data_IF_841934884787
#
_entry.id   IF_841934884787
#
_cell.length_a   1.000
_cell.length_b   1.000
_cell.length_c   1.000
_cell.angle_alpha   90.00
_cell.angle_beta   90.00
_cell.angle_gamma   90.00
#
_symmetry.space_group_name_H-M   'P 1'
#
loop_
_entity.id
_entity.type
_entity.pdbx_description
1 polymer ?
#
# COMPACT_ATOMS: atom_id res chain seq x y z
N UNK A 1 -25.34 12.67 3.47
CA UNK A 1 -26.72 12.75 3.95
C UNK A 1 -25.60 11.51 5.35
N UNK A 2 -25.52 12.56 6.52
CA UNK A 2 -25.16 12.81 8.12
C UNK A 2 -26.38 12.40 8.27
N UNK A 3 -27.08 11.10 8.76
CA UNK A 3 -27.98 11.03 9.32
C UNK A 3 -27.65 11.34 10.77
N UNK A 4 -28.90 11.40 11.72
CA UNK A 4 -29.07 11.81 12.92
C UNK A 4 -27.99 10.64 13.59
N UNK A 5 -27.24 11.35 15.02
CA UNK A 5 -26.01 10.51 15.07
C UNK A 5 -25.84 8.93 14.74
N UNK A 6 -25.00 8.53 14.68
CA UNK A 6 -24.61 7.05 14.04
C UNK A 6 -24.44 6.37 15.59
N UNK A 7 -25.27 5.78 16.07
CA UNK A 7 -24.97 5.32 17.28
C UNK A 7 -24.53 3.55 17.17
N UNK A 8 -24.04 3.20 16.23
CA UNK A 8 -23.27 2.02 16.23
C UNK A 8 -22.00 1.70 17.25
N UNK A 9 -21.41 2.55 17.51
CA UNK A 9 -20.29 3.00 18.42
C UNK A 9 -20.61 2.78 19.78
N UNK A 10 -21.68 3.74 20.02
CA UNK A 10 -22.05 4.04 21.58
C UNK A 10 -22.52 2.30 22.03
N UNK A 11 -22.87 2.12 23.71
CA UNK A 11 -23.27 0.86 24.40
C UNK A 11 -23.55 1.63 25.45
N UNK A 12 -24.96 1.30 25.82
CA UNK A 12 -25.78 1.30 26.69
C UNK A 12 -26.48 0.22 27.76
N UNK A 13 -26.30 0.61 28.98
CA UNK A 13 -26.43 0.05 30.07
C UNK A 13 -27.03 0.69 31.65
N UNK A 14 -28.26 0.00 31.82
CA UNK A 14 -28.49 0.36 33.26
C UNK A 14 -28.87 -0.65 33.98
N UNK A 15 -27.44 -0.35 35.50
CA UNK A 15 -27.48 -1.61 35.95
C UNK A 15 -28.44 -1.43 37.37
N UNK A 16 -29.03 -0.58 37.83
CA UNK A 16 -30.00 -0.21 38.71
C UNK A 16 -31.34 -1.15 38.20
N UNK A 17 -31.57 -0.88 37.08
CA UNK A 17 -33.02 -1.68 36.53
C UNK A 17 -32.60 -3.58 36.54
N UNK A 18 -31.61 -3.45 35.76
CA UNK A 18 -31.26 -4.76 35.74
C UNK A 18 -31.12 -5.62 37.00
N UNK A 19 -30.95 -5.16 37.89
CA UNK A 19 -30.36 -5.84 38.87
C UNK A 19 -31.99 -5.79 40.11
N UNK A 20 -33.39 -4.61 39.65
CA UNK A 20 -34.00 -4.91 40.11
C UNK A 20 -34.72 -6.07 39.70
N UNK A 21 -34.93 -5.98 38.31
CA UNK A 21 -36.13 -6.07 37.59
C UNK A 21 -35.92 -7.91 36.84
N UNK A 22 -33.86 -7.56 36.67
CA UNK A 22 -34.01 -8.82 35.95
C UNK A 22 -33.91 -8.43 34.15
N UNK A 23 -33.35 -8.69 33.28
CA UNK A 23 -33.66 -8.82 31.76
C UNK A 23 -33.81 -10.10 31.69
N UNK A 24 -35.01 -10.38 31.18
CA UNK A 24 -35.73 -11.51 30.70
C UNK A 24 -36.26 -11.40 29.44
N UNK A 25 -37.05 -12.59 28.62
CA UNK A 25 -37.62 -12.29 27.90
C UNK A 25 -39.02 -11.35 27.80
N UNK A 26 -39.29 -11.22 28.63
CA UNK A 26 -40.49 -10.50 29.34
C UNK A 26 -40.49 -9.23 29.36
N UNK A 27 -38.97 -8.84 29.97
CA UNK A 27 -38.99 -7.65 30.42
C UNK A 27 -37.56 -6.62 29.39
N UNK A 28 -37.01 -7.65 28.48
CA UNK A 28 -36.14 -6.68 27.73
C UNK A 28 -36.58 -5.88 27.33
N UNK A 29 -37.89 -5.91 26.78
CA UNK A 29 -37.98 -4.69 25.87
C UNK A 29 -38.40 -3.63 26.60
N UNK A 30 -39.27 -3.89 27.84
CA UNK A 30 -38.91 -2.98 28.54
C UNK A 30 -37.90 -2.12 29.44
N UNK A 31 -37.21 -2.94 29.19
CA UNK A 31 -35.19 -2.68 29.62
C UNK A 31 -34.69 -1.75 28.43
N UNK A 32 -34.75 -2.03 27.00
CA UNK A 32 -34.80 -1.50 25.85
C UNK A 32 -35.44 0.32 25.74
N UNK A 33 -36.53 -0.16 25.93
CA UNK A 33 -36.94 1.30 26.31
C UNK A 33 -36.38 2.82 26.85
N UNK A 34 -35.69 2.72 27.62
CA UNK A 34 -34.91 3.02 28.33
C UNK A 34 -33.33 3.73 28.07
N UNK A 35 -33.13 2.33 26.81
CA UNK A 35 -31.95 3.25 26.00
C UNK A 35 -32.16 4.52 24.71
N UNK A 36 -31.36 5.06 24.54
CA UNK A 36 -31.29 6.25 23.55
C UNK A 36 -31.84 5.51 22.00
N UNK A 37 -31.84 4.15 21.86
CA UNK A 37 -32.17 3.55 20.79
C UNK A 37 -33.29 3.55 20.31
N UNK A 38 -34.12 3.50 21.58
CA UNK A 38 -35.98 3.45 21.35
C UNK A 38 -36.35 4.27 20.54
N UNK A 39 -37.17 4.63 19.84
CA UNK A 39 -37.87 5.43 18.99
C UNK A 39 -39.38 5.30 20.10
N UNK A 40 -39.90 6.79 20.57
CA UNK A 40 -40.96 7.19 21.44
C UNK A 40 -41.82 7.57 20.11
N UNK A 41 -42.02 7.85 18.83
CA UNK A 41 -42.90 7.28 17.49
C UNK A 41 -43.03 6.18 17.29
N UNK A 42 -42.43 4.85 17.31
CA UNK A 42 -42.59 3.95 17.57
C UNK A 42 -43.98 3.07 17.57
N UNK A 43 -44.29 2.02 17.11
CA UNK A 43 -45.66 1.56 17.20
C UNK A 43 -45.15 0.82 18.56
N UNK A 44 -44.81 0.25 19.37
CA UNK A 44 -44.60 -0.08 20.47
C UNK A 44 -44.78 0.69 21.87
N UNK A 45 -44.56 2.22 21.81
CA UNK A 45 -45.07 3.33 22.58
C UNK A 45 -46.48 3.51 22.48
N UNK A 46 -47.37 3.51 21.41
CA UNK A 46 -48.67 3.08 21.65
C UNK A 46 -49.53 1.98 21.59
N UNK A 47 -48.58 0.73 21.70
CA UNK A 47 -49.25 -0.06 22.27
C UNK A 47 -49.37 -0.07 23.94
N UNK A 48 -48.13 0.48 24.07
CA UNK A 48 -47.62 0.68 25.97
C UNK A 48 -48.30 1.97 26.44
N UNK A 49 -49.07 2.79 25.79
CA UNK A 49 -49.94 3.73 26.44
C UNK A 49 -51.62 3.10 26.02
N UNK A 50 -51.75 2.40 25.03
CA UNK A 50 -52.68 1.65 25.46
C UNK A 50 -52.96 0.38 26.25
N UNK A 51 -52.15 -0.07 26.91
CA UNK A 51 -51.99 -1.31 28.20
C UNK A 51 -52.02 -2.41 27.41
N UNK A 52 -51.73 -2.40 26.07
CA UNK A 52 -51.85 -3.75 25.27
C UNK A 52 -50.09 -4.41 25.36
N UNK A 53 -50.40 -5.74 25.20
CA UNK A 53 -49.34 -6.31 25.50
C UNK A 53 -48.72 -6.43 23.69
N UNK A 54 -47.11 -6.31 23.83
CA UNK A 54 -46.13 -6.25 22.33
C UNK A 54 -46.63 -7.64 21.78
N UNK A 55 -47.72 -7.69 21.14
CA UNK A 55 -47.61 -9.05 20.46
C UNK A 55 -47.61 -8.42 19.23
N UNK A 56 -46.90 -9.48 17.96
CA UNK A 56 -46.93 -9.48 16.80
C UNK A 56 -48.12 -9.10 15.79
N UNK A 57 -49.10 -9.88 16.48
CA UNK A 57 -51.07 -9.33 15.83
C UNK A 57 -51.36 -7.88 16.49
N UNK A 58 -50.91 -6.91 17.58
CA UNK A 58 -51.28 -6.38 18.42
C UNK A 58 -50.34 -5.00 17.00
N UNK A 59 -48.96 -4.99 17.06
CA UNK A 59 -48.06 -4.40 15.96
C UNK A 59 -49.04 -4.72 14.44
N UNK A 60 -49.44 -5.40 14.22
CA UNK A 60 -50.44 -5.59 13.13
C UNK A 60 -51.56 -5.39 12.90
N UNK A 61 -52.22 -4.62 14.02
CA UNK A 61 -53.21 -4.07 14.29
C UNK A 61 -53.24 -2.46 13.97
N UNK A 62 -52.29 -2.03 14.67
CA UNK A 62 -51.91 -0.77 14.40
C UNK A 62 -51.79 -0.25 13.01
N UNK A 63 -52.74 0.82 12.19
CA UNK A 63 -52.49 1.50 10.81
C UNK A 63 -51.29 1.65 10.79
N UNK A 64 -50.45 1.97 9.40
CA UNK A 64 -49.36 2.61 9.06
C UNK A 64 -47.90 1.98 8.99
N UNK A 65 -46.92 2.96 8.29
CA UNK A 65 -45.91 2.20 7.98
C UNK A 65 -44.64 2.93 9.11
N UNK A 66 -45.01 2.67 10.26
CA UNK A 66 -43.72 3.61 11.45
C UNK A 66 -43.29 1.97 11.74
N UNK A 67 -42.13 2.65 11.97
CA UNK A 67 -41.57 1.79 13.21
C UNK A 67 -41.97 0.55 14.26
N UNK A 68 -41.32 -0.74 14.26
CA UNK A 68 -41.91 -1.33 15.47
C UNK A 68 -40.55 -2.24 15.71
N UNK A 69 -40.28 -2.70 17.19
CA UNK A 69 -39.54 -3.25 17.82
C UNK A 69 -39.97 -4.72 18.21
N UNK A 70 -39.33 -5.76 18.01
CA UNK A 70 -39.91 -7.43 18.14
C UNK A 70 -38.80 -7.99 18.61
N UNK A 71 -38.32 -8.83 19.43
CA UNK A 71 -37.94 -9.66 20.07
C UNK A 71 -37.73 -10.95 19.18
N UNK A 72 -36.53 -10.56 18.61
CA UNK A 72 -36.16 -11.84 17.42
C UNK A 72 -35.67 -13.40 17.44
N UNK A 73 -35.05 -13.06 18.73
CA UNK A 73 -34.39 -14.65 19.29
C UNK A 73 -33.99 -14.12 20.90
N UNK A 74 -34.26 -14.93 21.78
CA UNK A 74 -33.94 -14.90 23.13
C UNK A 74 -33.58 -16.22 23.82
N UNK A 75 -32.15 -16.09 24.20
CA UNK A 75 -31.06 -16.80 24.87
C UNK A 75 -30.94 -16.69 26.16
N UNK A 76 -32.02 -16.88 26.94
CA UNK A 76 -31.56 -16.52 28.53
C UNK A 76 -30.51 -17.35 29.12
N UNK A 77 -30.13 -16.44 30.33
CA UNK A 77 -30.08 -15.18 30.71
C UNK A 77 -29.30 -14.10 30.08
N UNK A 78 -28.67 -14.20 28.26
CA UNK A 78 -27.05 -13.56 28.38
C UNK A 78 -27.19 -13.05 27.03
N UNK A 79 -27.95 -13.48 26.27
CA UNK A 79 -28.14 -12.62 24.88
C UNK A 79 -29.80 -12.45 24.32
N UNK A 80 -30.24 -11.52 24.25
CA UNK A 80 -31.15 -11.08 23.72
C UNK A 80 -31.07 -10.34 22.11
N UNK A 81 -32.20 -10.60 21.06
CA UNK A 81 -32.02 -9.92 19.29
C UNK A 81 -32.94 -9.35 19.19
N UNK A 82 -33.03 -7.62 19.47
CA UNK A 82 -33.97 -7.19 18.80
C UNK A 82 -34.05 -6.69 17.91
N UNK A 83 -34.95 -6.89 16.66
CA UNK A 83 -35.46 -6.34 15.43
C UNK A 83 -35.68 -4.97 15.84
N UNK A 84 -35.19 -3.80 14.59
CA UNK A 84 -36.48 -2.77 14.60
C UNK A 84 -36.72 -3.23 12.96
N UNK A 85 -38.18 -3.16 12.76
CA UNK A 85 -38.27 -3.48 11.66
C UNK A 85 -39.31 -2.06 11.53
N UNK A 86 -40.04 -2.21 9.80
CA UNK A 86 -40.89 -1.48 9.54
C UNK A 86 -41.66 -2.62 8.18
N UNK A 87 -43.13 -2.08 8.52
CA UNK A 87 -43.65 -2.80 7.74
C UNK A 87 -44.55 -1.96 6.85
N UNK A 88 -44.36 -2.06 5.18
CA UNK A 88 -44.70 -1.08 4.48
C UNK A 88 -46.55 -1.09 4.37
N UNK A 89 -47.29 -2.55 4.90
CA UNK A 89 -48.51 -2.91 4.21
C UNK A 89 -48.59 -3.82 5.24
N UNK A 90 -50.08 -3.35 6.67
CA UNK A 90 -50.48 -4.01 7.39
C UNK A 90 -50.51 -5.66 7.40
N UNK A 91 -50.62 -6.36 5.80
CA UNK A 91 -51.07 -7.26 5.55
C UNK A 91 -50.05 -8.17 4.83
N UNK A 92 -48.62 -7.89 4.81
CA UNK A 92 -47.28 -8.19 4.60
C UNK A 92 -46.81 -8.93 5.11
N UNK A 93 -46.32 -10.53 4.60
CA UNK A 93 -45.84 -11.26 5.27
C UNK A 93 -44.40 -11.09 5.89
N UNK A 94 -43.54 -10.54 4.98
CA UNK A 94 -42.90 -9.74 5.73
C UNK A 94 -42.58 -8.52 5.93
N UNK A 95 -41.48 -8.07 6.89
CA UNK A 95 -41.06 -6.75 7.09
C UNK A 95 -40.08 -6.18 7.25
N UNK A 96 -39.35 -5.26 6.89
CA UNK A 96 -38.71 -4.91 6.27
C UNK A 96 -37.57 -4.41 7.51
N UNK A 97 -36.25 -4.70 7.39
CA UNK A 97 -34.96 -4.84 9.11
C UNK A 97 -34.47 -3.40 8.67
N UNK A 98 -34.20 -2.93 9.43
CA UNK A 98 -33.99 -1.66 9.25
C UNK A 98 -32.56 -1.51 10.47
N UNK A 99 -32.66 -2.05 11.30
CA UNK A 99 -31.69 -2.47 12.61
C UNK A 99 -31.73 -3.35 13.29
N UNK A 100 -30.75 -4.21 13.61
CA UNK A 100 -30.54 -5.40 15.00
C UNK A 100 -30.03 -4.78 16.13
N UNK A 101 -30.65 -4.92 17.20
CA UNK A 101 -29.83 -4.84 18.44
C UNK A 101 -29.66 -6.26 19.40
N UNK A 102 -28.53 -6.17 19.81
CA UNK A 102 -27.66 -6.94 20.85
C UNK A 102 -27.91 -6.54 22.12
N UNK A 103 -29.15 -7.46 23.00
CA UNK A 103 -28.59 -7.02 24.51
C UNK A 103 -27.81 -8.17 24.97
N UNK A 104 -26.30 -8.10 25.32
CA UNK A 104 -25.20 -9.00 26.37
C UNK A 104 -25.21 -8.82 27.48
N UNK A 105 -25.65 -9.49 28.50
CA UNK A 105 -25.45 -9.52 29.87
C UNK A 105 -25.91 -7.99 30.40
N UNK A 106 -26.89 -7.75 30.12
CA UNK A 106 -27.90 -6.27 30.02
C UNK A 106 -27.16 -4.78 29.53
N UNK A 107 -25.79 -5.07 28.82
CA UNK A 107 -25.04 -4.01 28.08
C UNK A 107 -26.49 -4.05 25.97
N UNK A 108 -26.62 -3.41 25.81
CA UNK A 108 -27.22 -3.26 24.47
C UNK A 108 -26.11 -2.29 23.41
N UNK A 109 -25.73 -3.16 22.37
CA UNK A 109 -25.28 -2.59 21.64
C UNK A 109 -26.26 -2.38 19.91
N UNK A 110 -25.63 -1.51 19.14
CA UNK A 110 -26.38 -1.67 18.15
C UNK A 110 -25.68 -2.31 17.06
N UNK A 111 -26.13 -3.31 16.09
CA UNK A 111 -25.59 -4.17 14.93
C UNK A 111 -25.27 -3.00 14.41
N UNK A 112 -23.45 -3.00 13.81
CA UNK A 112 -23.14 -2.73 12.33
C UNK A 112 -23.56 -3.23 11.33
N UNK A 113 -23.96 -2.24 10.01
CA UNK A 113 -24.14 -2.96 8.51
C UNK A 113 -23.60 -3.65 8.23
N UNK A 114 -22.71 -4.63 7.73
CA UNK A 114 -21.94 -5.27 6.72
C UNK A 114 -21.65 -4.16 6.22
N UNK A 115 -22.04 -3.45 5.57
CA UNK A 115 -21.32 -2.30 4.45
C UNK A 115 -20.58 -1.69 5.46
N UNK A 116 -20.64 -0.99 6.56
CA UNK A 116 -19.75 -0.24 7.61
C UNK A 116 -18.51 -0.90 7.90
N UNK A 117 -18.84 -2.39 8.36
CA UNK A 117 -17.97 -3.48 8.59
C UNK A 117 -16.75 -3.13 7.39
N UNK A 118 -17.43 -3.71 6.74
CA UNK A 118 -16.29 -4.23 5.62
C UNK A 118 -15.45 -2.96 4.98
N UNK A 119 -16.33 -1.40 5.07
CA UNK A 119 -15.95 -0.34 4.77
C UNK A 119 -14.65 -0.20 5.71
N UNK A 120 -15.02 -0.23 6.68
CA UNK A 120 -13.54 0.09 7.74
C UNK A 120 -12.57 -0.77 7.97
N UNK A 121 -12.70 -2.08 7.56
CA UNK A 121 -11.63 -2.83 7.06
C UNK A 121 -11.04 -2.53 6.43
N UNK A 122 -11.61 -2.79 4.80
CA UNK A 122 -10.92 -1.49 3.91
C UNK A 122 -10.12 -0.46 4.07
N UNK A 123 -10.69 0.58 4.80
CA UNK A 123 -9.78 1.81 4.88
C UNK A 123 -9.01 1.61 6.17
N UNK A 124 -8.84 0.72 7.31
CA UNK A 124 -8.01 0.65 8.05
C UNK A 124 -6.47 -0.47 7.45
N UNK A 125 -7.31 -0.88 6.19
CA UNK A 125 -5.82 -1.78 5.79
C UNK A 125 -5.06 -0.97 4.46
N UNK A 126 -6.16 -0.55 4.20
CA UNK A 126 -5.38 1.07 3.22
C UNK A 126 -4.18 2.05 3.76
N UNK A 127 -5.17 2.78 5.41
CA UNK A 127 -3.88 3.31 6.17
C UNK A 127 -2.92 2.63 6.09
N UNK A 128 -2.67 1.50 6.65
CA UNK A 128 -1.65 0.57 7.22
C UNK A 128 -0.78 0.60 6.07
N UNK A 129 -1.29 0.86 4.40
CA UNK A 129 -0.34 0.15 3.64
C UNK A 129 0.53 2.06 3.36
N UNK A 130 -0.80 3.11 3.64
CA UNK A 130 0.15 4.17 3.45
C UNK A 130 0.83 4.40 4.43
N UNK A 131 0.64 4.34 6.02
CA UNK A 131 1.56 4.32 6.69
C UNK A 131 3.14 3.72 6.75
N UNK A 132 2.63 2.24 6.40
CA UNK A 132 3.87 1.28 5.77
C UNK A 132 5.01 2.10 4.29
N UNK A 133 4.09 2.67 3.36
CA UNK A 133 4.43 2.99 2.16
C UNK A 133 5.56 4.40 2.91
N UNK A 134 4.93 5.24 3.61
CA UNK A 134 5.61 6.74 4.27
C UNK A 134 6.72 6.23 4.92
N UNK A 135 6.64 5.59 6.42
CA UNK A 135 7.79 4.83 6.66
C UNK A 135 9.01 4.39 5.52
N UNK A 136 8.96 3.70 4.65
CA UNK A 136 9.63 3.44 3.51
C UNK A 136 10.18 4.45 2.89
N UNK A 137 9.54 5.28 2.48
CA UNK A 137 9.76 6.59 1.93
C UNK A 137 10.85 7.30 2.87
N UNK A 138 10.51 7.64 4.19
CA UNK A 138 11.74 7.92 5.45
C UNK A 138 12.33 7.85 5.27
N UNK A 139 12.73 6.26 5.11
CA UNK A 139 14.18 5.60 5.67
C UNK A 139 14.64 5.01 4.25
N UNK A 140 14.39 5.74 3.26
CA UNK A 140 14.85 5.40 1.64
C UNK A 140 15.42 7.27 1.26
N UNK A 141 14.81 8.04 1.53
CA UNK A 141 15.41 9.54 1.43
C UNK A 141 16.79 9.74 1.76
N UNK A 142 17.17 9.17 3.45
CA UNK A 142 18.41 9.25 3.59
C UNK A 142 19.78 8.40 2.41
N UNK A 143 19.09 7.37 2.05
CA UNK A 143 19.64 6.79 0.93
C UNK A 143 20.11 7.49 -0.20
N UNK A 144 18.51 7.81 -1.02
CA UNK A 144 18.72 8.93 -1.93
C UNK A 144 19.75 9.95 -1.69
N UNK A 145 20.02 10.73 -0.52
CA UNK A 145 20.53 11.96 -0.93
C UNK A 145 22.19 11.39 -0.80
N UNK A 146 22.38 10.28 -0.17
CA UNK A 146 23.75 9.85 0.27
C UNK A 146 24.33 9.55 -1.05
N UNK A 147 23.89 8.92 -1.87
CA UNK A 147 23.54 8.82 -3.27
C UNK A 147 24.18 10.34 -4.19
N UNK A 148 23.28 11.14 -3.99
CA UNK A 148 23.26 12.18 -5.01
C UNK A 148 24.51 13.30 -4.27
N UNK A 149 24.88 13.07 -2.81
CA UNK A 149 25.66 14.02 -2.29
C UNK A 149 27.37 13.42 -2.43
N UNK A 150 27.40 11.61 -3.02
CA UNK A 150 28.53 11.05 -3.28
C UNK A 150 28.99 11.10 -4.60
N UNK A 151 27.94 11.15 -5.24
CA UNK A 151 27.71 11.73 -6.61
C UNK A 151 28.25 13.10 -7.08
N UNK A 152 27.76 14.42 -6.37
CA UNK A 152 28.16 15.71 -6.38
C UNK A 152 29.42 15.83 -5.92
N UNK A 153 30.06 15.28 -4.71
CA UNK A 153 31.20 15.33 -4.56
C UNK A 153 32.03 14.31 -5.23
N UNK A 154 32.08 13.42 -6.42
CA UNK A 154 32.75 13.09 -7.15
C UNK A 154 32.68 13.39 -8.42
N UNK A 155 31.92 14.72 -8.98
CA UNK A 155 31.67 15.69 -9.97
C UNK A 155 33.01 16.71 -9.64
N UNK A 156 32.74 16.99 -8.10
CA UNK A 156 33.18 18.20 -7.87
C UNK A 156 34.56 18.29 -7.76
N UNK A 157 35.23 16.64 -7.60
CA UNK A 157 36.40 16.13 -7.17
C UNK A 157 37.06 15.93 -8.88
N UNK A 158 36.23 15.50 -9.87
CA UNK A 158 36.82 15.55 -11.10
C UNK A 158 37.01 17.12 -11.45
N UNK A 159 36.17 17.78 -11.33
CA UNK A 159 36.33 19.54 -11.61
C UNK A 159 37.62 19.85 -11.28
N UNK A 160 37.88 19.83 -9.65
CA UNK A 160 38.86 20.07 -9.31
C UNK A 160 40.67 19.54 -9.60
N UNK A 161 39.95 18.36 -10.50
CA UNK A 161 41.51 18.01 -10.73
C UNK A 161 41.57 18.04 -12.37
N UNK A 162 40.71 18.92 -13.10
CA UNK A 162 40.22 19.65 -14.07
C UNK A 162 41.11 20.74 -14.04
N UNK A 163 40.61 21.05 -13.42
CA UNK A 163 41.51 22.55 -12.72
C UNK A 163 42.87 22.59 -11.97
N UNK A 164 43.30 21.76 -11.45
CA UNK A 164 44.44 21.49 -11.40
C UNK A 164 45.70 21.23 -12.54
N UNK A 165 45.11 20.94 -13.78
CA UNK A 165 45.67 20.51 -14.33
C UNK A 165 45.65 21.38 -15.69
N UNK A 166 45.21 22.63 -15.34
CA UNK A 166 45.28 23.87 -16.16
C UNK A 166 46.46 24.46 -15.36
N UNK A 167 47.57 23.94 -16.42
CA UNK A 167 49.46 24.39 -16.29
C UNK A 167 49.14 25.70 -16.03
N UNK A 168 49.87 26.49 -15.25
CA UNK A 168 50.34 28.04 -14.71
C UNK A 168 50.98 28.50 -16.16
N UNK A 169 51.07 29.87 -15.89
CA UNK A 169 50.86 30.54 -17.22
C UNK A 169 53.13 30.14 -17.56
N UNK A 170 53.84 30.57 -16.14
CA UNK A 170 54.88 30.03 -16.19
C UNK A 170 55.35 28.49 -17.04
N UNK A 171 54.58 27.58 -16.51
CA UNK A 171 54.72 26.19 -16.46
C UNK A 171 54.19 25.90 -18.09
N UNK A 172 53.27 26.53 -18.59
CA UNK A 172 53.15 26.67 -20.09
C UNK A 172 54.41 27.36 -21.04
N UNK A 173 54.72 28.65 -20.31
CA UNK A 173 55.77 28.72 -21.11
C UNK A 173 56.93 28.15 -21.71
N UNK A 174 57.25 27.29 -20.16
CA UNK A 174 58.64 26.31 -20.06
C UNK A 174 58.23 25.33 -21.03
N UNK A 175 57.08 24.66 -20.86
CA UNK A 175 56.69 23.66 -22.04
C UNK A 175 57.03 23.91 -23.39
N UNK A 176 56.62 25.75 -24.10
CA UNK A 176 56.75 26.12 -25.17
C UNK A 176 58.56 26.22 -25.26
N UNK A 177 59.02 26.66 -24.37
CA UNK A 177 60.93 26.52 -24.49
C UNK A 177 61.35 25.28 -24.38
N UNK A 178 60.86 24.23 -24.06
CA UNK A 178 61.47 22.97 -24.08
C UNK A 178 60.74 22.30 -25.53
N UNK A 179 59.93 22.22 -25.94
CA UNK A 179 59.19 22.60 -27.56
C UNK A 179 60.15 23.22 -28.71
N UNK A 180 60.49 23.87 -28.38
CA UNK A 180 61.29 25.08 -29.32
C UNK A 180 62.56 24.40 -29.07
N UNK A 181 63.24 24.06 -28.38
CA UNK A 181 64.68 23.18 -28.00
C UNK A 181 64.68 21.89 -28.98
N UNK A 182 63.22 21.09 -28.46
CA UNK A 182 63.44 19.83 -28.84
C UNK A 182 63.61 20.20 -30.75
N UNK A 183 62.21 20.86 -31.05
CA UNK A 183 62.38 20.80 -32.48
C UNK A 183 63.56 21.93 -33.46
N UNK A 184 64.52 22.34 -32.27
CA UNK A 184 65.86 22.62 -32.82
C UNK A 184 66.82 21.78 -32.98
N UNK A 185 66.55 20.79 -31.99
CA UNK A 185 67.10 19.11 -32.01
C UNK A 185 67.27 18.47 -32.90
N UNK A 186 65.41 18.52 -33.24
CA UNK A 186 64.70 17.25 -34.35
C UNK A 186 65.33 17.56 -35.87
N UNK A 187 65.71 18.94 -35.72
CA UNK A 187 65.81 19.76 -37.25
C UNK A 187 67.36 19.63 -37.62
N UNK A 188 68.51 19.04 -36.94
CA UNK A 188 69.57 18.56 -36.44
C UNK A 188 69.66 17.74 -36.75
N UNK A 189 69.31 16.31 -36.46
CA UNK A 189 69.48 15.39 -37.00
C UNK A 189 69.22 14.70 -38.38
N UNK A 190 70.16 13.95 -38.48
CA UNK A 190 70.06 13.30 -40.18
C UNK A 190 68.76 12.95 -40.14
N UNK A 191 67.94 13.23 -41.49
CA UNK A 191 66.91 11.92 -41.38
C UNK A 191 67.03 10.93 -41.78
N UNK A 192 66.40 9.80 -41.05
CA UNK A 192 66.89 8.51 -41.06
C UNK A 192 66.54 7.98 -42.67
N UNK A 193 67.82 7.40 -43.09
CA UNK A 193 67.77 6.97 -44.54
C UNK A 193 66.50 5.94 -44.61
N UNK A 194 65.75 6.41 -45.91
CA UNK A 194 64.49 5.65 -45.88
C UNK A 194 64.48 4.18 -46.78
N UNK A 195 65.41 3.99 -47.54
CA UNK A 195 66.06 2.88 -48.39
C UNK A 195 66.95 1.74 -47.72
N UNK A 196 67.86 2.37 -46.50
CA UNK A 196 68.39 1.04 -46.25
C UNK A 196 68.11 0.36 -44.85
N UNK A 197 66.86 0.53 -44.47
CA UNK A 197 65.87 -0.01 -43.07
C UNK A 197 64.95 -0.96 -43.51
N UNK A 198 64.88 -1.00 -44.77
CA UNK A 198 63.23 -2.08 -45.16
C UNK A 198 63.69 -3.41 -45.66
N UNK A 199 65.14 -4.01 -45.74
CA UNK A 199 65.44 -5.10 -45.61
C UNK A 199 66.28 -6.00 -44.85
N UNK A 200 65.94 -5.91 -43.34
CA UNK A 200 66.86 -6.18 -42.19
C UNK A 200 65.25 -6.62 -41.58
N UNK A 201 64.55 -6.20 -40.61
CA UNK A 201 63.33 -6.66 -40.01
C UNK A 201 62.04 -6.22 -40.39
N UNK A 202 60.71 -7.62 -40.95
CA UNK A 202 59.86 -7.14 -41.69
C UNK A 202 58.97 -8.44 -42.03
N UNK A 203 59.59 -9.44 -42.96
CA UNK A 203 58.68 -10.10 -43.58
C UNK A 203 58.41 -11.20 -43.00
N UNK A 204 59.13 -11.85 -41.69
CA UNK A 204 58.91 -13.55 -40.74
C UNK A 204 58.11 -13.25 -40.07
N UNK A 205 58.00 -11.95 -39.43
CA UNK A 205 57.13 -11.61 -37.64
C UNK A 205 55.11 -11.48 -38.12
N UNK A 206 55.35 -10.82 -39.34
CA UNK A 206 53.75 -10.25 -39.38
C UNK A 206 52.89 -11.31 -39.90
N UNK A 207 53.22 -12.34 -40.71
CA UNK A 207 52.56 -13.55 -41.37
C UNK A 207 52.07 -14.50 -40.06
N UNK A 208 53.48 -14.79 -39.23
CA UNK A 208 52.87 -15.55 -38.17
C UNK A 208 51.48 -14.82 -37.23
N UNK A 209 51.66 -14.24 -36.64
CA UNK A 209 50.45 -12.82 -35.71
C UNK A 209 49.05 -12.52 -36.45
N UNK A 210 49.13 -12.34 -38.03
CA UNK A 210 47.76 -12.69 -38.96
C UNK A 210 47.42 -13.95 -38.76
N UNK A 211 47.91 -15.06 -39.02
CA UNK A 211 47.81 -16.77 -39.06
C UNK A 211 47.33 -16.82 -37.22
N UNK A 212 47.98 -16.73 -36.60
CA UNK A 212 47.75 -16.92 -35.06
C UNK A 212 46.08 -16.15 -34.68
N UNK A 213 45.71 -14.97 -35.09
CA UNK A 213 44.98 -14.08 -35.01
C UNK A 213 43.55 -15.29 -35.76
N UNK A 214 43.82 -15.21 -36.87
CA UNK A 214 42.57 -16.08 -37.38
C UNK A 214 42.43 -17.47 -37.48
N UNK A 215 43.06 -18.01 -36.63
CA UNK A 215 42.81 -19.04 -35.91
C UNK A 215 42.13 -19.24 -34.61
N UNK A 216 42.16 -18.12 -33.97
CA UNK A 216 41.64 -17.91 -32.84
C UNK A 216 39.89 -17.40 -32.82
N UNK A 217 39.71 -17.01 -34.16
CA UNK A 217 38.28 -16.21 -34.08
C UNK A 217 37.64 -17.67 -34.56
N UNK A 218 37.96 -18.26 -35.58
CA UNK A 218 37.53 -19.52 -36.34
C UNK A 218 37.34 -20.72 -34.85
N UNK A 219 38.00 -20.62 -33.97
CA UNK A 219 37.96 -21.71 -32.60
C UNK A 219 36.76 -21.11 -31.92
N UNK A 220 36.64 -19.76 -31.86
CA UNK A 220 35.58 -19.08 -30.70
C UNK A 220 34.18 -19.44 -31.80
N UNK A 221 34.10 -19.24 -32.56
CA UNK A 221 32.73 -19.42 -33.79
C UNK A 221 32.14 -20.71 -33.75
N UNK A 222 33.25 -21.99 -33.37
CA UNK A 222 32.99 -22.96 -33.49
C UNK A 222 32.17 -23.60 -32.32
N UNK A 223 33.13 -22.95 -31.24
CA UNK A 223 32.60 -23.05 -30.03
C UNK A 223 31.01 -22.40 -29.09
N UNK A 224 30.95 -21.26 -29.93
CA UNK A 224 29.63 -20.21 -30.04
C UNK A 224 28.15 -21.92 -30.50
N UNK A 225 28.62 -22.37 -32.08
CA UNK A 225 27.42 -23.09 -32.51
C UNK A 225 27.28 -24.54 -31.72
N UNK A 226 28.21 -24.63 -31.59
CA UNK A 226 28.38 -26.15 -30.62
C UNK A 226 27.29 -25.54 -29.11
N UNK A 227 27.25 -24.58 -28.57
CA UNK A 227 26.58 -24.31 -27.27
C UNK A 227 25.46 -24.15 -27.35
N UNK A 228 25.21 -23.45 -28.87
CA UNK A 228 23.54 -23.19 -29.33
C UNK A 228 22.82 -24.74 -29.57
N UNK A 229 23.54 -25.49 -30.03
CA UNK A 229 22.83 -27.10 -30.76
C UNK A 229 22.79 -27.75 -28.81
N UNK A 230 23.03 -27.67 -27.90
CA UNK A 230 22.85 -27.90 -26.97
C UNK A 230 21.26 -27.66 -25.84
N UNK A 231 20.87 -26.29 -26.54
CA UNK A 231 19.75 -25.65 -25.57
C UNK A 231 18.85 -25.97 -27.15
N UNK A 232 18.63 -26.52 -27.96
CA UNK A 232 17.48 -26.93 -28.38
C UNK A 232 16.81 -28.11 -28.82
N UNK A 233 18.13 -29.52 -27.83
CA UNK A 233 17.59 -30.54 -27.50
C UNK A 233 16.92 -31.06 -25.77
N UNK A 234 16.44 -29.85 -25.10
CA UNK A 234 15.93 -30.14 -24.42
C UNK A 234 14.63 -28.97 -23.90
N UNK A 235 13.98 -28.93 -25.01
CA UNK A 235 12.40 -28.45 -24.65
C UNK A 235 11.32 -29.33 -25.39
#
# INVERSE_FOLDING_TARGET
>A
MASADDLSTVVWRHDEWARCYGVTNETVLAYFELSPFYDRDSKNEELRKWHRPITEENLKSIPGSRVEFVLQDAQEPHLFVIRKQQRRQAAAKSADTLAAYYVLDGSIYQAPTLHAVISSRMDRSMYNMKVAFSKMQQDLDPLHQDVEDSAAEALQRQADIFRQKVLSAEEQEHVKRVDRIIMNVLSQLPRPNTASQREGYGQGQAAARQARWQRGIHERDRAAVARCKHCQAAS
#
